data_IF_815895861504
#
_entry.id   IF_815895861504
#
_cell.length_a   1.000
_cell.length_b   1.000
_cell.length_c   1.000
_cell.angle_alpha   90.00
_cell.angle_beta   90.00
_cell.angle_gamma   90.00
#
_symmetry.space_group_name_H-M   'P 1'
#
loop_
_entity.id
_entity.type
_entity.pdbx_description
1 polymer ?
#
# COMPACT_ATOMS: atom_id res chain seq x y z
N UNK A 1 8.96 10.04 -8.38
CA UNK A 1 8.91 10.88 -8.39
C UNK A 1 8.52 10.74 -6.66
N UNK A 2 8.63 11.91 -5.85
CA UNK A 2 8.06 12.27 -4.45
C UNK A 2 6.97 13.16 -4.08
N UNK A 3 6.07 12.56 -3.66
CA UNK A 3 4.70 13.13 -3.01
C UNK A 3 5.07 13.24 -1.82
N UNK A 4 4.69 14.49 -1.42
CA UNK A 4 5.13 15.41 -0.03
C UNK A 4 3.59 15.84 0.22
N UNK A 5 3.26 15.49 1.82
CA UNK A 5 2.28 16.85 2.26
C UNK A 5 2.61 17.35 3.68
N UNK A 6 2.04 18.34 3.86
CA UNK A 6 1.95 18.42 5.57
C UNK A 6 0.81 19.77 5.70
N UNK A 7 0.74 20.10 7.13
CA UNK A 7 -0.53 20.74 7.74
C UNK A 7 -0.39 22.38 7.42
N UNK A 8 -1.70 22.73 7.53
CA UNK A 8 -1.72 24.21 8.15
C UNK A 8 -1.86 23.67 9.66
N UNK A 9 -1.03 25.19 10.37
CA UNK A 9 -0.72 26.13 9.91
C UNK A 9 0.97 26.07 9.63
N UNK A 10 1.34 25.29 9.75
CA UNK A 10 3.03 25.13 9.17
C UNK A 10 3.28 25.54 7.92
N UNK A 11 4.94 26.13 7.66
CA UNK A 11 5.01 26.60 7.08
C UNK A 11 6.48 26.21 6.56
N UNK A 12 6.61 25.80 5.37
CA UNK A 12 8.03 24.55 5.26
C UNK A 12 8.75 25.09 3.94
N UNK A 13 10.08 25.56 3.96
CA UNK A 13 10.68 25.18 2.91
C UNK A 13 11.88 24.12 2.36
N UNK A 14 11.59 23.87 1.52
CA UNK A 14 12.71 23.05 0.90
C UNK A 14 14.23 23.33 -0.05
N UNK A 15 14.87 22.06 0.35
CA UNK A 15 16.37 22.50 -0.18
C UNK A 15 17.10 21.07 -0.90
N UNK A 16 17.50 21.13 -1.96
CA UNK A 16 18.10 19.63 -2.23
C UNK A 16 19.44 19.18 -2.57
N UNK A 17 20.30 18.51 -1.87
CA UNK A 17 21.39 18.02 -1.73
C UNK A 17 21.83 17.08 -2.92
N UNK A 18 22.31 16.79 -3.85
CA UNK A 18 23.03 16.24 -4.62
C UNK A 18 24.22 15.34 -4.04
N UNK A 19 24.26 14.19 -4.48
CA UNK A 19 25.40 12.85 -4.07
C UNK A 19 26.22 13.55 -4.23
N UNK A 20 27.34 14.65 -4.86
CA UNK A 20 28.26 15.23 -5.01
C UNK A 20 28.60 16.63 -3.85
N UNK A 21 27.50 16.52 -3.42
CA UNK A 21 27.55 17.67 -2.19
C UNK A 21 26.97 19.47 -2.78
N UNK A 22 26.59 19.64 -4.11
CA UNK A 22 26.21 20.31 -4.27
C UNK A 22 24.25 20.68 -3.85
N UNK A 23 23.68 21.85 -3.44
CA UNK A 23 22.73 22.45 -2.69
C UNK A 23 22.28 23.69 -3.04
N UNK A 24 20.99 23.30 -3.37
CA UNK A 24 20.05 24.51 -3.86
C UNK A 24 19.90 25.57 -2.81
N UNK A 25 19.61 26.78 -3.14
CA UNK A 25 19.03 27.71 -1.85
C UNK A 25 17.02 26.87 -1.10
N UNK A 26 17.64 26.75 -0.44
CA UNK A 26 16.00 26.68 0.66
C UNK A 26 14.79 27.58 -0.23
N UNK A 27 13.89 27.07 -0.42
CA UNK A 27 12.56 27.58 -1.63
C UNK A 27 11.34 27.80 -0.25
N UNK A 28 10.70 28.61 -0.25
CA UNK A 28 8.99 28.53 -0.04
C UNK A 28 8.74 27.45 -1.04
N UNK A 29 7.44 26.66 -0.30
CA UNK A 29 6.33 25.61 -1.25
C UNK A 29 5.43 26.53 -1.37
N UNK A 30 5.71 27.66 -2.57
CA UNK A 30 4.81 28.42 -3.01
C UNK A 30 4.60 28.21 -4.33
N UNK A 31 5.64 28.62 -5.00
CA UNK A 31 5.81 28.61 -6.72
C UNK A 31 6.99 27.07 -7.31
N UNK A 32 6.94 27.41 -8.43
CA UNK A 32 7.23 25.86 -9.34
C UNK A 32 8.70 26.31 -9.28
N UNK A 33 9.82 25.82 -8.79
CA UNK A 33 10.86 25.70 -9.13
C UNK A 33 11.97 24.79 -10.22
N UNK A 34 12.96 25.42 -11.06
CA UNK A 34 13.51 24.49 -11.73
C UNK A 34 14.91 24.62 -11.65
N UNK A 35 15.93 24.19 -11.81
CA UNK A 35 17.56 24.33 -12.14
C UNK A 35 18.09 23.11 -12.56
N UNK A 36 19.37 23.13 -12.41
CA UNK A 36 20.28 22.02 -12.88
C UNK A 36 21.32 22.60 -11.60
N UNK A 37 21.43 21.10 -10.91
CA UNK A 37 22.43 21.10 -9.43
C UNK A 37 23.76 20.67 -9.77
N UNK A 38 24.49 21.14 -9.83
CA UNK A 38 26.31 20.42 -10.66
C UNK A 38 25.91 20.91 -11.74
N UNK A 39 27.10 20.03 -12.97
CA UNK A 39 27.19 19.82 -13.81
C UNK A 39 26.17 19.45 -15.24
N UNK A 40 25.37 18.38 -14.54
CA UNK A 40 24.27 17.52 -15.47
C UNK A 40 22.65 17.36 -15.16
N UNK A 41 22.80 17.33 -13.63
CA UNK A 41 21.51 17.16 -13.17
C UNK A 41 20.09 18.38 -13.36
N UNK A 42 19.32 18.08 -14.08
CA UNK A 42 18.13 18.77 -14.24
C UNK A 42 17.03 18.85 -12.59
N UNK A 43 16.69 19.39 -12.21
CA UNK A 43 15.25 18.90 -11.09
C UNK A 43 14.80 20.02 -11.28
N UNK A 44 13.34 19.33 -11.26
CA UNK A 44 12.04 19.94 -11.17
C UNK A 44 10.90 19.93 -10.01
N UNK A 45 11.15 20.91 -9.29
CA UNK A 45 10.21 21.07 -8.09
C UNK A 45 9.23 21.84 -8.80
N UNK A 46 8.11 20.71 -8.49
CA UNK A 46 6.34 21.13 -8.64
C UNK A 46 5.92 21.56 -6.95
N UNK A 47 6.31 22.98 -6.75
CA UNK A 47 5.73 22.94 -5.39
C UNK A 47 4.14 23.30 -5.57
N UNK A 48 3.96 23.80 -3.78
CA UNK A 48 2.43 22.99 -3.50
C UNK A 48 0.93 23.96 -4.32
N UNK A 49 0.57 22.78 -4.72
CA UNK A 49 -0.98 23.35 -4.36
C UNK A 49 -1.89 23.02 -3.25
N UNK A 50 -2.29 24.52 -2.44
CA UNK A 50 -3.36 24.26 -1.24
C UNK A 50 -4.56 23.31 -1.63
N UNK A 51 -4.62 22.27 -1.20
CA UNK A 51 -5.69 21.66 -1.52
C UNK A 51 -7.12 22.01 -0.55
N UNK A 52 -8.06 22.70 -1.20
CA UNK A 52 -9.25 23.19 -0.29
C UNK A 52 -9.97 22.18 -0.03
N UNK A 53 -9.84 20.95 -0.50
CA UNK A 53 -10.89 20.08 -0.10
C UNK A 53 -10.36 19.06 1.28
N UNK A 54 -9.03 19.31 1.59
CA UNK A 54 -8.54 19.19 2.95
C UNK A 54 -7.97 20.12 4.05
N UNK A 55 -7.75 21.01 3.72
CA UNK A 55 -6.88 21.92 3.94
C UNK A 55 -5.03 21.83 4.57
N UNK A 56 -4.90 20.57 3.42
CA UNK A 56 -3.74 20.48 3.93
C UNK A 56 -2.53 21.07 2.50
N UNK A 57 -1.17 21.13 2.21
CA UNK A 57 -0.19 21.31 1.56
C UNK A 57 -0.07 20.09 0.86
N UNK A 58 0.31 19.93 0.01
CA UNK A 58 0.67 18.97 -1.31
C UNK A 58 1.84 19.47 -2.00
N UNK A 59 3.04 18.74 -2.47
CA UNK A 59 4.02 19.50 -3.35
C UNK A 59 4.24 18.18 -3.69
N UNK A 60 5.00 18.04 -5.00
CA UNK A 60 5.96 16.99 -5.73
C UNK A 60 7.01 17.53 -6.20
N UNK A 61 7.96 16.47 -6.11
CA UNK A 61 9.57 16.40 -6.58
C UNK A 61 9.71 15.64 -7.39
N UNK A 62 9.86 16.43 -8.56
CA UNK A 62 9.98 15.46 -10.07
C UNK A 62 11.78 15.50 -10.63
N UNK A 63 12.13 14.53 -10.69
CA UNK A 63 13.60 14.46 -10.94
C UNK A 63 13.10 14.07 -12.89
N UNK A 64 12.86 15.24 -13.62
CA UNK A 64 13.10 15.19 -15.02
C UNK A 64 14.99 15.25 -15.61
N UNK A 65 15.66 13.96 -16.08
CA UNK A 65 16.52 13.57 -16.24
C UNK A 65 16.54 14.80 -17.75
N UNK A 66 17.95 15.44 -18.42
CA UNK A 66 18.18 15.70 -19.84
C UNK A 66 19.14 14.48 -19.59
N UNK A 67 20.13 13.61 -19.19
CA UNK A 67 21.39 12.22 -19.04
C UNK A 67 20.81 12.10 -17.74
N UNK A 68 20.93 10.43 -17.77
CA UNK A 68 21.10 9.63 -16.53
C UNK A 68 21.26 10.12 -15.14
N UNK A 69 20.29 10.43 -14.07
CA UNK A 69 20.45 10.93 -12.60
C UNK A 69 21.91 10.35 -11.96
N UNK A 70 22.77 11.06 -11.34
CA UNK A 70 23.83 9.86 -10.62
C UNK A 70 22.90 9.12 -9.64
N UNK A 71 23.17 7.83 -9.47
CA UNK A 71 22.59 6.75 -9.05
C UNK A 71 23.72 6.25 -7.43
N UNK A 72 22.85 7.83 -6.74
CA UNK A 72 23.30 7.65 -5.04
C UNK A 72 22.16 8.29 -3.85
N UNK A 73 22.81 8.47 -2.88
CA UNK A 73 21.68 10.01 -2.21
C UNK A 73 21.91 10.99 -1.96
N UNK A 74 20.73 11.13 -2.68
CA UNK A 74 20.15 12.66 -2.37
C UNK A 74 19.60 13.29 -1.16
N UNK A 75 19.74 14.09 -0.55
CA UNK A 75 19.08 14.64 0.58
C UNK A 75 18.25 15.48 0.52
N UNK A 76 16.92 15.38 0.78
CA UNK A 76 15.42 16.65 0.75
C UNK A 76 16.25 17.13 2.11
N UNK A 77 16.44 18.63 1.97
CA UNK A 77 16.26 19.49 3.00
C UNK A 77 15.12 19.79 3.50
N UNK A 78 14.69 19.62 4.62
CA UNK A 78 13.05 20.85 5.25
C UNK A 78 13.32 21.22 6.36
N UNK A 79 12.89 22.59 6.03
CA UNK A 79 13.27 23.98 7.25
C UNK A 79 11.62 24.50 7.43
N UNK A 80 11.34 24.40 8.51
CA UNK A 80 10.04 25.35 8.62
C UNK A 80 10.53 26.98 9.04
N UNK A 81 9.64 27.84 8.35
CA UNK A 81 9.33 29.29 8.91
C UNK A 81 8.73 29.65 9.65
N UNK A 82 7.66 28.48 9.68
CA UNK A 82 6.73 28.94 10.62
C UNK A 82 6.32 27.20 10.95
N UNK A 83 6.36 26.92 12.48
CA UNK A 83 5.88 24.86 13.13
C UNK A 83 5.14 25.05 14.12
N UNK A 84 3.98 24.50 13.64
CA UNK A 84 2.88 23.80 14.72
C UNK A 84 2.52 22.68 14.88
N UNK A 85 2.62 22.18 13.95
CA UNK A 85 3.05 20.49 14.07
C UNK A 85 3.84 19.70 13.77
N UNK A 86 4.86 20.60 12.80
CA UNK A 86 5.89 19.73 12.41
C UNK A 86 6.38 18.07 11.88
N UNK A 87 5.00 18.15 11.38
CA UNK A 87 4.81 17.01 10.73
C UNK A 87 4.60 17.14 9.23
N UNK A 88 5.25 15.91 8.15
CA UNK A 88 5.33 16.26 6.93
C UNK A 88 5.50 14.63 6.83
N UNK A 89 4.33 14.22 5.66
CA UNK A 89 4.30 12.83 4.81
C UNK A 89 5.31 12.61 3.54
N UNK A 90 6.02 11.81 3.32
CA UNK A 90 6.75 11.81 2.02
C UNK A 90 6.52 10.18 1.38
N UNK A 91 6.18 10.04 0.47
CA UNK A 91 5.70 8.71 -0.56
C UNK A 91 6.75 8.66 -1.94
N UNK A 92 7.44 7.61 -2.12
CA UNK A 92 7.84 7.80 -3.17
C UNK A 92 6.99 7.08 -4.27
N UNK A 93 6.36 7.56 -5.36
CA UNK A 93 5.72 6.98 -6.78
C UNK A 93 6.74 6.60 -7.94
N UNK A 94 6.58 5.25 -7.72
CA UNK A 94 7.34 4.64 -9.04
C UNK A 94 6.56 4.30 -9.80
N UNK A 95 6.72 4.55 -11.26
CA UNK A 95 6.10 3.82 -12.01
C UNK A 95 6.10 2.33 -12.49
N UNK A 96 5.79 1.53 -11.50
CA UNK A 96 5.59 0.29 -11.22
C UNK A 96 5.12 -0.70 -13.11
N UNK A 97 4.86 0.41 -13.70
CA UNK A 97 3.94 0.01 -14.80
C UNK A 97 4.28 -0.87 -15.76
N UNK A 98 5.61 -1.39 -16.22
CA UNK A 98 6.71 -2.04 -16.46
C UNK A 98 6.86 -2.80 -15.39
N UNK A 99 6.58 -4.22 -15.78
CA UNK A 99 7.05 -5.60 -15.31
C UNK A 99 8.78 -6.13 -15.79
N UNK A 100 9.90 -4.84 -16.13
CA UNK A 100 11.02 -5.06 -16.11
C UNK A 100 11.95 -4.63 -15.11
N UNK A 101 12.27 -5.79 -14.71
CA UNK A 101 13.52 -5.50 -13.64
C UNK A 101 14.65 -4.65 -13.66
N UNK A 102 14.60 -3.78 -14.53
CA UNK A 102 15.41 -2.74 -15.30
C UNK A 102 15.15 -1.09 -14.38
N UNK A 103 13.89 -1.08 -14.59
CA UNK A 103 13.36 0.45 -13.67
C UNK A 103 13.46 0.08 -12.13
N UNK A 104 14.34 1.52 -11.80
CA UNK A 104 14.70 1.60 -10.40
C UNK A 104 13.77 1.22 -9.78
N UNK A 105 13.67 0.06 -8.96
CA UNK A 105 13.53 -0.50 -8.09
C UNK A 105 14.20 -0.23 -6.28
N UNK A 106 15.35 0.59 -6.98
CA UNK A 106 16.29 0.81 -5.59
C UNK A 106 15.84 2.65 -5.23
N UNK A 107 14.83 2.91 -5.31
CA UNK A 107 14.96 4.13 -5.06
C UNK A 107 13.90 3.90 -3.94
N UNK A 108 14.70 3.88 -2.41
CA UNK A 108 13.93 4.03 -1.26
C UNK A 108 14.20 5.64 -0.52
N UNK A 109 13.28 5.28 0.99
CA UNK A 109 13.86 6.56 2.07
C UNK A 109 14.62 6.07 2.72
N UNK A 110 15.92 6.42 2.94
CA UNK A 110 16.74 5.65 3.76
C UNK A 110 16.89 6.10 5.40
N UNK A 111 16.14 7.37 5.69
CA UNK A 111 16.15 8.30 6.85
C UNK A 111 14.95 8.73 6.85
N UNK A 112 14.14 8.11 6.96
CA UNK A 112 12.88 8.67 7.45
C UNK A 112 12.21 8.01 9.00
N UNK A 113 11.48 8.95 9.30
CA UNK A 113 11.32 8.61 11.06
C UNK A 113 10.49 7.30 11.45
N UNK A 114 9.40 7.23 10.34
CA UNK A 114 8.36 5.94 10.17
C UNK A 114 8.11 5.55 8.86
N UNK A 115 7.87 4.40 8.77
CA UNK A 115 7.73 3.85 7.29
C UNK A 115 6.22 2.80 7.46
N UNK A 116 5.29 3.88 7.71
CA UNK A 116 3.98 3.80 8.22
C UNK A 116 2.92 4.39 6.98
N UNK A 117 1.49 4.19 6.75
CA UNK A 117 0.08 4.74 6.03
C UNK A 117 0.98 4.90 4.35
N UNK A 118 1.05 3.31 4.36
CA UNK A 118 1.30 2.48 3.33
C UNK A 118 -0.21 2.18 2.63
N UNK A 119 -0.87 2.46 2.81
CA UNK A 119 -2.52 2.35 2.18
C UNK A 119 -2.69 3.20 0.84
N UNK A 120 -2.42 2.31 -0.30
CA UNK A 120 -2.97 3.35 -1.74
C UNK A 120 -4.08 3.60 -2.14
N UNK A 121 -4.55 5.21 -2.85
CA UNK A 121 -5.26 5.09 -3.27
C UNK A 121 -5.75 4.24 -4.50
N UNK A 122 -6.83 3.66 -4.67
CA UNK A 122 -8.36 3.90 -3.83
C UNK A 122 -8.65 3.50 -2.68
N UNK A 123 -7.74 2.69 -1.71
CA UNK A 123 -8.01 2.03 -0.78
C UNK A 123 -8.27 2.76 0.60
N UNK A 124 -7.82 4.27 0.39
CA UNK A 124 -8.23 5.08 1.39
C UNK A 124 -9.49 5.43 1.35
N UNK A 125 -10.64 5.17 0.11
CA UNK A 125 -11.72 5.45 0.54
C UNK A 125 -12.84 5.04 1.85
N UNK A 126 -13.45 6.10 2.54
CA UNK A 126 -14.34 6.29 3.75
C UNK A 126 -14.83 4.64 3.37
N UNK A 127 -15.56 4.74 2.41
CA UNK A 127 -17.03 3.76 2.29
C UNK A 127 -16.50 2.31 1.72
N UNK A 128 -15.01 2.38 1.08
CA UNK A 128 -14.72 1.09 0.45
C UNK A 128 -13.95 -0.20 1.65
N UNK A 129 -14.32 -1.05 1.60
CA UNK A 129 -13.40 -2.20 2.19
C UNK A 129 -11.96 -2.93 1.56
N UNK A 130 -11.66 -2.24 2.35
CA UNK A 130 -10.31 -2.46 2.15
C UNK A 130 -9.08 -3.51 2.86
N UNK A 131 -8.83 -4.12 1.98
CA UNK A 131 -8.32 -5.60 2.52
C UNK A 131 -6.54 -5.80 2.46
N UNK A 132 -6.43 -6.05 3.48
CA UNK A 132 -5.11 -6.69 3.40
C UNK A 132 -4.52 -7.88 3.20
N UNK A 133 -3.28 -8.11 3.10
CA UNK A 133 -2.89 -9.85 3.00
C UNK A 133 -2.04 -10.40 3.92
N UNK A 134 -2.93 -11.75 4.42
CA UNK A 134 -1.69 -12.59 5.27
C UNK A 134 -1.62 -13.90 4.83
N UNK A 135 -0.49 -14.49 5.53
CA UNK A 135 0.03 -15.60 4.61
C UNK A 135 -0.74 -17.07 5.17
N UNK A 136 -1.38 -17.63 4.24
CA UNK A 136 -1.52 -19.36 4.41
C UNK A 136 -0.83 -20.40 4.09
N UNK A 137 -0.37 -19.98 3.04
CA UNK A 137 0.76 -20.72 2.74
C UNK A 137 2.36 -20.20 2.73
N UNK A 138 2.86 -20.89 2.46
CA UNK A 138 4.82 -20.38 2.67
C UNK A 138 5.36 -20.97 1.55
N UNK A 139 5.07 -22.23 0.65
CA UNK A 139 5.49 -23.14 -0.43
C UNK A 139 4.65 -23.70 -1.14
N UNK A 140 5.27 -24.45 -2.84
CA UNK A 140 4.33 -24.61 -3.84
C UNK A 140 5.30 -25.49 -4.32
N UNK A 141 4.80 -26.65 -4.82
CA UNK A 141 5.42 -27.32 -6.08
C UNK A 141 4.93 -26.74 -7.03
N UNK A 142 6.01 -26.26 -8.10
CA UNK A 142 5.55 -25.80 -9.51
C UNK A 142 5.21 -26.89 -10.38
N UNK A 143 5.04 -26.34 -12.04
CA UNK A 143 4.46 -27.38 -12.99
C UNK A 143 5.58 -28.20 -13.16
N UNK A 144 6.60 -27.88 -12.93
CA UNK A 144 7.80 -28.81 -13.53
C UNK A 144 8.24 -29.48 -12.32
N UNK A 145 7.39 -29.41 -11.06
CA UNK A 145 8.20 -30.32 -9.85
C UNK A 145 8.87 -29.84 -9.04
N UNK A 146 9.27 -28.36 -9.42
CA UNK A 146 10.56 -27.76 -8.71
C UNK A 146 9.63 -26.83 -7.23
N UNK A 147 10.36 -27.22 -6.20
CA UNK A 147 9.80 -26.66 -4.91
C UNK A 147 9.90 -24.75 -4.84
N UNK A 148 8.80 -24.30 -4.53
CA UNK A 148 9.01 -22.50 -4.55
C UNK A 148 8.63 -22.57 -2.94
N UNK A 149 9.14 -21.26 -2.69
CA UNK A 149 9.25 -20.40 -1.60
C UNK A 149 8.90 -18.95 -1.50
N UNK A 150 7.93 -18.65 -0.42
CA UNK A 150 8.08 -17.08 -0.46
C UNK A 150 8.43 -16.45 0.84
N UNK A 151 9.33 -17.47 1.47
CA UNK A 151 9.81 -16.81 2.46
C UNK A 151 9.00 -15.71 3.88
N UNK A 152 7.81 -15.90 3.98
CA UNK A 152 6.94 -15.85 4.52
C UNK A 152 6.17 -16.39 5.82
N UNK A 153 5.95 -15.61 6.77
CA UNK A 153 5.93 -16.16 7.96
C UNK A 153 4.07 -16.82 8.35
N UNK A 154 3.50 -17.79 8.16
CA UNK A 154 2.10 -18.41 8.16
C UNK A 154 1.71 -17.72 9.08
N UNK A 155 0.16 -17.15 8.84
CA UNK A 155 -0.77 -16.53 9.92
C UNK A 155 -0.32 -15.31 10.08
N UNK A 156 1.29 -14.80 9.64
CA UNK A 156 0.96 -13.13 9.65
C UNK A 156 1.15 -12.07 8.65
N UNK A 157 0.89 -11.24 9.00
CA UNK A 157 0.87 -10.08 7.70
C UNK A 157 1.61 -10.02 6.79
N UNK A 158 1.01 -10.33 4.83
CA UNK A 158 2.07 -10.72 4.21
C UNK A 158 3.31 -9.42 4.39
N UNK A 159 3.99 -9.47 4.05
CA UNK A 159 5.53 -8.43 4.09
C UNK A 159 5.29 -7.10 2.97
N UNK A 160 4.28 -8.15 1.91
CA UNK A 160 3.85 -6.86 0.43
C UNK A 160 2.87 -5.58 1.27
N UNK A 161 1.96 -6.46 2.20
CA UNK A 161 0.76 -5.38 2.70
C UNK A 161 0.79 -4.12 3.15
N UNK A 162 0.30 -3.51 2.65
CA UNK A 162 0.67 -1.94 2.70
C UNK A 162 -0.13 -1.87 4.40
N UNK A 163 0.21 -1.17 5.48
CA UNK A 163 0.02 -1.36 6.31
C UNK A 163 -0.61 0.68 6.76
N UNK A 164 -1.68 0.57 7.57
CA UNK A 164 -2.26 2.16 7.69
C UNK A 164 -1.39 2.73 8.87
N UNK A 165 -2.54 3.43 10.09
CA UNK A 165 -3.51 4.17 9.27
C UNK A 165 -3.27 5.06 8.44
N UNK A 166 -4.57 5.40 7.81
CA UNK A 166 -4.23 6.76 6.80
C UNK A 166 -3.56 8.03 7.39
N UNK A 167 -2.96 8.73 6.38
CA UNK A 167 -2.38 9.84 7.20
C UNK A 167 -3.40 10.88 8.03
N UNK A 168 -4.88 10.95 7.68
CA UNK A 168 -6.03 11.67 8.46
C UNK A 168 -6.54 11.08 9.98
N UNK A 169 -5.97 9.80 10.23
CA UNK A 169 -5.92 8.83 11.04
C UNK A 169 -6.88 7.73 11.12
N UNK A 170 -7.43 7.46 9.69
CA UNK A 170 -8.28 6.88 9.49
C UNK A 170 -7.98 5.37 9.60
N UNK A 171 -8.94 4.31 10.34
CA UNK A 171 -8.26 3.04 10.67
C UNK A 171 -8.69 2.44 8.96
N UNK A 172 -7.46 1.80 8.25
CA UNK A 172 -7.16 0.76 7.17
C UNK A 172 -6.24 -0.14 7.22
N UNK A 173 -5.78 -0.71 7.03
CA UNK A 173 -7.21 -1.75 6.31
C UNK A 173 -8.41 -2.14 7.42
N UNK A 174 -9.35 -2.40 6.64
CA UNK A 174 -10.30 -3.41 7.42
C UNK A 174 -10.15 -4.71 7.98
N UNK A 175 -10.09 -5.20 7.25
CA UNK A 175 -9.43 -6.80 7.56
C UNK A 175 -8.25 -7.23 6.78
N UNK A 176 -7.78 -8.45 7.09
CA UNK A 176 -6.73 -9.31 6.34
C UNK A 176 -7.45 -10.82 5.95
N UNK A 177 -7.12 -10.82 4.58
CA UNK A 177 -7.00 -11.96 4.28
C UNK A 177 -6.40 -13.28 3.17
N UNK A 178 -6.58 -14.03 2.94
CA UNK A 178 -5.35 -14.84 2.12
C UNK A 178 -5.31 -14.07 0.92
N UNK A 179 -3.71 -14.17 0.84
CA UNK A 179 -3.27 -13.50 -0.32
C UNK A 179 -1.42 -13.67 -0.50
N UNK A 180 -1.18 -14.80 -0.14
CA UNK A 180 0.15 -15.29 -0.31
C UNK A 180 -0.08 -16.83 -0.81
N UNK A 181 0.15 -17.37 -1.80
CA UNK A 181 0.25 -17.93 -2.80
C UNK A 181 -1.05 -18.60 -2.53
N UNK A 182 -1.57 -18.12 -3.46
CA UNK A 182 -2.40 -18.15 -3.85
C UNK A 182 -3.12 -19.11 -5.10
N UNK A 183 -3.64 -20.25 -5.08
CA UNK A 183 -4.17 -20.99 -6.07
C UNK A 183 -5.18 -20.50 -7.01
N UNK A 184 -4.83 -20.24 -8.23
CA UNK A 184 -6.66 -19.79 -8.79
C UNK A 184 -6.43 -20.18 -10.59
N UNK A 185 -7.45 -19.73 -10.79
CA UNK A 185 -7.65 -19.97 -13.02
C UNK A 185 -6.88 -18.92 -13.01
N UNK A 186 -6.06 -19.90 -14.50
CA UNK A 186 -5.11 -19.33 -15.12
C UNK A 186 -5.58 -19.00 -16.80
N UNK A 187 -5.07 -18.19 -17.75
CA UNK A 187 -5.84 -17.46 -18.71
C UNK A 187 -5.31 -18.62 -19.49
N UNK A 188 -5.95 -18.87 -20.37
CA UNK A 188 -5.47 -19.70 -21.43
C UNK A 188 -3.89 -18.86 -22.52
N UNK A 189 -4.33 -17.68 -22.37
CA UNK A 189 -3.40 -16.44 -23.37
C UNK A 189 -2.14 -16.18 -22.33
N UNK A 190 -1.97 -16.52 -21.03
CA UNK A 190 -0.91 -16.02 -20.10
C UNK A 190 0.14 -16.62 -20.15
N UNK A 191 0.86 -15.94 -20.30
CA UNK A 191 2.61 -15.82 -20.36
C UNK A 191 3.44 -15.95 -18.74
N UNK A 192 2.56 -16.50 -17.86
CA UNK A 192 3.04 -16.67 -16.45
C UNK A 192 4.31 -17.80 -16.74
N UNK A 193 5.42 -17.94 -15.99
CA UNK A 193 6.36 -18.43 -15.86
C UNK A 193 6.20 -19.87 -15.34
N UNK A 194 6.57 -21.16 -15.55
CA UNK A 194 5.93 -22.20 -15.34
C UNK A 194 6.89 -22.29 -13.35
N UNK A 195 6.99 -21.65 -12.82
CA UNK A 195 7.56 -21.48 -11.29
C UNK A 195 5.85 -20.69 -10.83
N UNK A 196 5.44 -20.14 -11.76
CA UNK A 196 4.00 -19.24 -11.03
C UNK A 196 2.62 -20.58 -11.42
N UNK A 197 2.88 -21.48 -12.01
CA UNK A 197 1.71 -22.76 -12.91
C UNK A 197 2.10 -23.95 -11.43
N UNK A 198 0.73 -24.59 -11.53
CA UNK A 198 1.01 -25.94 -10.94
C UNK A 198 -0.60 -26.66 -11.59
N UNK A 199 -0.10 -28.11 -12.07
CA UNK A 199 -0.87 -28.32 -12.87
C UNK A 199 -1.89 -29.35 -11.16
N UNK A 200 -3.63 -29.56 -11.39
CA UNK A 200 -4.27 -29.98 -10.54
C UNK A 200 -5.70 -30.42 -11.15
N UNK A 201 -5.68 -31.87 -11.11
CA UNK A 201 -6.85 -32.48 -11.72
C UNK A 201 -6.92 -32.42 -13.60
N UNK A 202 -5.94 -32.50 -14.01
CA UNK A 202 -5.62 -32.19 -15.96
C UNK A 202 -5.88 -30.96 -16.32
N UNK A 203 -5.61 -29.67 -15.03
CA UNK A 203 -5.77 -28.23 -15.44
C UNK A 203 -4.87 -27.60 -14.97
N UNK A 204 -4.33 -26.57 -15.89
CA UNK A 204 -3.27 -26.16 -15.29
C UNK A 204 -3.80 -24.07 -14.59
N UNK A 205 -3.19 -23.90 -13.15
CA UNK A 205 -3.12 -22.96 -12.68
C UNK A 205 -2.76 -21.98 -12.28
N UNK A 206 -2.81 -20.94 -11.80
CA UNK A 206 -1.52 -19.70 -11.10
C UNK A 206 -2.06 -19.98 -9.89
N UNK A 207 -0.51 -19.84 -9.27
CA UNK A 207 0.08 -19.27 -8.01
C UNK A 207 0.32 -17.92 -7.82
N UNK A 208 -0.16 -16.91 -7.20
CA UNK A 208 -0.39 -15.71 -7.23
C UNK A 208 -0.11 -15.53 -5.98
N UNK A 209 0.53 -14.11 -5.61
CA UNK A 209 0.82 -13.11 -4.32
C UNK A 209 -0.06 -12.11 -4.92
N UNK A 210 -0.28 -11.25 -3.55
CA UNK A 210 -0.68 -9.36 -3.67
C UNK A 210 -2.20 -9.49 -2.42
N UNK A 211 -2.29 -8.34 -2.17
CA UNK A 211 -3.76 -8.33 -1.61
C UNK A 211 -4.91 -7.77 -2.78
N UNK A 212 -4.43 -7.79 -4.02
CA UNK A 212 -5.02 -8.35 -5.16
C UNK A 212 -5.59 -9.76 -5.24
N UNK A 213 -5.28 -10.75 -4.24
CA UNK A 213 -6.11 -11.85 -4.47
C UNK A 213 -6.30 -11.68 -2.83
N UNK A 214 -6.15 -10.89 -2.40
CA UNK A 214 -6.62 -11.24 -0.62
C UNK A 214 -8.17 -10.37 -0.94
N UNK A 215 -8.20 -9.42 -1.78
CA UNK A 215 -9.68 -8.40 -2.50
C UNK A 215 -10.74 -9.55 -2.75
N UNK A 216 -10.40 -10.16 -4.01
CA UNK A 216 -11.45 -11.10 -4.48
C UNK A 216 -11.92 -12.54 -3.48
N UNK A 217 -11.30 -12.55 -2.40
CA UNK A 217 -11.35 -13.43 -1.22
C UNK A 217 -12.64 -12.89 -0.65
N UNK A 218 -12.66 -11.78 0.01
CA UNK A 218 -13.62 -11.09 0.44
C UNK A 218 -14.48 -10.37 -0.28
N UNK A 219 -14.25 -10.17 -1.83
CA UNK A 219 -15.69 -9.99 -1.89
C UNK A 219 -16.65 -11.21 -2.64
N UNK A 220 -15.46 -12.37 -2.49
CA UNK A 220 -16.71 -13.53 -2.49
C UNK A 220 -17.55 -13.68 -0.79
N UNK A 221 -16.99 -13.28 0.06
CA UNK A 221 -17.84 -13.44 1.27
C UNK A 221 -18.74 -12.73 1.15
N UNK A 222 -18.57 -11.02 0.79
CA UNK A 222 -19.44 -10.07 0.46
C UNK A 222 -20.61 -10.70 -0.58
N UNK A 223 -20.34 -11.64 -1.29
CA UNK A 223 -21.36 -11.77 -2.31
C UNK A 223 -22.52 -12.55 -1.22
N UNK A 224 -21.62 -13.84 -0.49
CA UNK A 224 -22.44 -14.51 0.03
C UNK A 224 -22.91 -13.86 1.91
N UNK A 225 -22.98 -12.83 1.82
CA UNK A 225 -23.54 -12.16 2.90
C UNK A 225 -24.23 -11.58 2.26
N UNK A 226 -24.39 -11.20 1.34
CA UNK A 226 -25.62 -10.47 0.12
C UNK A 226 -26.62 -11.29 -0.19
N UNK A 227 -26.36 -12.70 -0.50
CA UNK A 227 -27.10 -13.78 -0.49
C UNK A 227 -28.17 -13.98 0.20
N UNK A 228 -27.55 -13.74 2.10
CA UNK A 228 -28.44 -13.47 3.12
C UNK A 228 -29.15 -12.35 3.77
N UNK A 229 -28.42 -11.85 3.00
CA UNK A 229 -29.25 -10.14 3.26
C UNK A 229 -29.09 -9.00 2.31
N UNK A 230 -29.58 -9.13 1.06
CA UNK A 230 -29.57 -8.40 0.28
C UNK A 230 -29.79 -6.52 0.64
N UNK A 231 -30.12 -6.16 1.71
CA UNK A 231 -30.50 -5.12 1.84
C UNK A 231 -29.46 -4.27 3.04
N UNK A 232 -28.49 -5.01 3.36
CA UNK A 232 -27.50 -4.76 3.94
C UNK A 232 -26.29 -3.41 3.20
N UNK A 233 -26.55 -2.44 3.97
CA UNK A 233 -25.26 -1.61 3.31
C UNK A 233 -23.90 -1.79 3.53
N UNK A 234 -22.81 -1.11 2.72
CA UNK A 234 -21.29 -0.96 2.37
C UNK A 234 -20.86 -0.79 3.78
N UNK A 235 -21.60 0.13 5.22
CA UNK A 235 -21.08 0.05 6.02
C UNK A 235 -21.35 -1.09 7.12
N UNK A 236 -22.25 -1.38 7.01
CA UNK A 236 -23.11 -2.85 7.71
C UNK A 236 -22.16 -4.20 7.49
N UNK A 237 -22.04 -4.21 5.70
CA UNK A 237 -21.24 -5.42 5.54
C UNK A 237 -19.94 -5.14 6.08
N UNK A 238 -19.16 -3.97 6.00
CA UNK A 238 -17.60 -3.73 6.39
C UNK A 238 -17.46 -4.10 7.96
N UNK A 239 -18.62 -3.33 8.96
CA UNK A 239 -18.73 -3.90 10.37
C UNK A 239 -19.12 -5.27 10.68
N UNK A 240 -19.90 -6.16 10.05
CA UNK A 240 -19.76 -7.93 9.97
C UNK A 240 -18.07 -8.55 9.74
N UNK A 241 -17.58 -8.01 8.68
CA UNK A 241 -16.27 -8.07 8.34
C UNK A 241 -14.95 -8.55 9.48
N UNK A 242 -15.06 -6.74 9.60
CA UNK A 242 -14.54 -6.73 11.57
C UNK A 242 -14.73 -7.62 12.26
N UNK A 243 -16.23 -7.74 13.06
CA UNK A 243 -16.44 -8.58 13.31
C UNK A 243 -16.55 -9.76 13.67
N UNK A 244 -16.01 -10.37 12.51
CA UNK A 244 -15.81 -11.96 12.06
C UNK A 244 -14.27 -11.83 12.44
N UNK A 245 -13.38 -10.95 12.19
CA UNK A 245 -11.85 -10.81 11.94
C UNK A 245 -11.36 -10.97 13.74
N UNK A 246 -10.31 -11.66 13.72
CA UNK A 246 -9.22 -11.60 14.84
C UNK A 246 -7.77 -11.30 14.81
N UNK A 247 -7.48 -10.42 15.21
CA UNK A 247 -5.67 -10.39 15.57
C UNK A 247 -4.93 -11.53 16.17
N UNK A 248 -4.26 -12.64 15.52
CA UNK A 248 -3.56 -13.83 16.52
C UNK A 248 -3.03 -13.20 17.88
N UNK A 249 -3.38 -13.53 19.39
CA UNK A 249 -3.07 -13.42 20.23
C UNK A 249 -3.46 -12.19 20.98
N UNK A 250 -4.71 -11.52 20.19
CA UNK A 250 -5.43 -10.13 21.00
C UNK A 250 -6.47 -10.62 21.18
N UNK A 251 -6.85 -9.93 22.19
CA UNK A 251 -8.74 -10.64 23.05
C UNK A 251 -9.47 -8.96 22.53
N UNK A 252 -8.48 -8.12 22.79
CA UNK A 252 -9.43 -6.67 22.40
C UNK A 252 -10.43 -6.41 21.16
N UNK A 253 -9.95 -6.86 20.77
CA UNK A 253 -10.39 -6.59 18.67
C UNK A 253 -10.25 -4.82 18.03
N UNK A 254 -9.31 -4.60 18.62
CA UNK A 254 -9.46 -3.60 18.50
C UNK A 254 -8.41 -3.08 17.22
N UNK A 255 -8.40 -2.07 16.40
CA UNK A 255 -7.28 -1.57 15.11
C UNK A 255 -5.79 -1.95 15.58
N UNK A 256 -5.41 -2.39 14.43
CA UNK A 256 -3.98 -2.42 14.38
C UNK A 256 -3.57 -1.56 13.21
N UNK A 257 -2.86 -1.13 13.03
CA UNK A 257 -1.89 -0.17 11.91
C UNK A 257 -1.66 -1.48 10.48
N UNK A 258 -0.66 -2.15 11.02
CA UNK A 258 -0.29 -3.19 10.62
C UNK A 258 -1.79 -4.65 10.04
N UNK A 259 -2.41 -5.02 11.19
CA UNK A 259 -3.46 -6.15 11.08
C UNK A 259 -4.82 -5.77 11.02
N UNK A 260 -5.18 -4.38 10.63
CA UNK A 260 -6.29 -3.58 10.60
C UNK A 260 -7.28 -4.35 11.51
N UNK A 261 -8.61 -4.99 11.11
CA UNK A 261 -8.81 -5.66 12.82
C UNK A 261 -8.65 -7.12 12.80
N UNK A 262 -7.88 -7.32 12.00
CA UNK A 262 -7.68 -8.72 12.14
C UNK A 262 -7.69 -9.57 10.48
N UNK A 263 -7.45 -10.81 11.32
CA UNK A 263 -7.86 -12.17 10.17
C UNK A 263 -8.82 -12.46 10.09
N UNK A 264 -9.53 -12.34 8.76
CA UNK A 264 -10.63 -13.20 8.44
C UNK A 264 -11.16 -14.49 9.00
N UNK A 265 -12.04 -14.39 10.03
CA UNK A 265 -12.56 -16.13 10.46
C UNK A 265 -13.84 -16.52 9.77
N UNK A 266 -13.91 -17.15 8.91
CA UNK A 266 -15.08 -17.71 7.89
C UNK A 266 -16.29 -18.63 9.17
N UNK A 267 -15.80 -18.94 10.01
CA UNK A 267 -16.41 -20.20 11.20
C UNK A 267 -16.96 -18.94 12.01
N UNK A 268 -16.65 -17.85 12.00
CA UNK A 268 -17.11 -17.09 12.86
C UNK A 268 -18.07 -15.76 12.31
N UNK A 269 -17.76 -15.90 10.61
CA UNK A 269 -18.72 -14.93 9.90
C UNK A 269 -19.68 -16.01 9.59
N UNK A 270 -19.77 -17.27 9.79
CA UNK A 270 -20.95 -17.60 9.35
C UNK A 270 -21.83 -17.93 10.97
N UNK A 271 -21.27 -17.80 11.99
CA UNK A 271 -22.02 -17.96 12.98
C UNK A 271 -23.03 -16.86 13.32
N UNK A 272 -21.87 -15.47 13.15
CA UNK A 272 -22.53 -14.08 13.33
C UNK A 272 -23.88 -13.99 12.43
N UNK A 273 -23.39 -14.86 10.99
CA UNK A 273 -25.27 -14.65 9.87
C UNK A 273 -26.00 -15.17 9.98
N UNK A 274 -25.86 -16.54 10.77
CA UNK A 274 -26.89 -17.24 11.14
C UNK A 274 -27.66 -16.48 13.48
N UNK A 275 -27.10 -15.81 13.78
CA UNK A 275 -27.81 -15.11 14.39
C UNK A 275 -28.23 -14.36 14.36
N UNK A 276 -28.30 -13.45 13.20
CA UNK A 276 -28.90 -12.55 12.82
C UNK A 276 -30.21 -12.66 12.49
N UNK A 277 -30.28 -14.19 11.69
CA UNK A 277 -31.57 -14.42 10.68
C UNK A 277 -32.61 -14.72 12.12
N UNK A 278 -32.20 -14.67 13.43
CA UNK A 278 -33.36 -14.92 14.58
C UNK A 278 -33.80 -13.84 15.34
N UNK A 279 -33.37 -12.71 14.73
CA UNK A 279 -34.10 -11.66 15.30
C UNK A 279 -35.00 -10.86 13.55
#
# INVERSE_FOLDING_TARGET
MINGWYQEPDELEIALRSPEGHETAFFPLESIQRGILGSSDSYQFFLPKLLESNGDHRFEIRFTPALRMVTSTWTLLLRGKKVVNGHADLWLYGNRRDNNPTHPSDLSIIDGVQDNTKVGEPATAANAITVGSYTTRESWQDIDGSSQSNDQLLHDVSTFSSEGPLRNGAEKPDVLAPGAVIVSALSSDSSLPNKFKIQSNGSTYAVLQGTSMATPFVTGLVALILERNPNLNPAEIKQILRNASTIPGEVTRAFDAKWGYGLLDCARLANILESECVN
#
